data_IF_379949660842
#
_entry.id   IF_379949660842
#
_cell.length_a   1.000
_cell.length_b   1.000
_cell.length_c   1.000
_cell.angle_alpha   90.00
_cell.angle_beta   90.00
_cell.angle_gamma   90.00
#
_symmetry.space_group_name_H-M   'P 1'
#
loop_
_entity.id
_entity.type
_entity.pdbx_description
1 polymer ?
#
# COMPACT_ATOMS: atom_id res chain seq x y z
N UNK A 1 0.49 -21.24 -14.61
CA UNK A 1 -0.09 -19.65 -14.49
C UNK A 1 -1.20 -19.51 -13.20
N UNK A 2 -2.27 -20.50 -13.14
CA UNK A 2 -2.82 -19.97 -11.74
C UNK A 2 -1.87 -20.33 -10.55
N UNK A 3 -1.25 -21.29 -10.56
CA UNK A 3 -0.36 -21.16 -8.94
C UNK A 3 0.29 -19.87 -8.76
N UNK A 4 0.97 -19.71 -10.15
CA UNK A 4 1.71 -18.16 -9.66
C UNK A 4 0.85 -16.79 -9.26
N UNK A 5 -0.45 -16.88 -10.14
CA UNK A 5 -1.52 -15.31 -9.60
C UNK A 5 -1.40 -15.47 -7.95
N UNK A 6 -2.19 -16.98 -7.66
CA UNK A 6 -2.41 -17.33 -6.30
C UNK A 6 -1.35 -16.69 -5.46
N UNK A 7 0.14 -17.17 -5.60
CA UNK A 7 1.19 -16.96 -4.90
C UNK A 7 1.49 -15.76 -4.67
N UNK A 8 1.51 -14.38 -5.98
CA UNK A 8 1.11 -13.30 -6.20
C UNK A 8 0.54 -12.47 -5.39
N UNK A 9 -0.82 -12.97 -5.14
CA UNK A 9 -2.06 -12.21 -4.48
C UNK A 9 -1.61 -12.48 -3.09
N UNK A 10 -1.17 -13.65 -2.62
CA UNK A 10 -1.06 -14.16 -1.36
C UNK A 10 -0.12 -13.07 -0.86
N UNK A 11 1.39 -12.86 -1.29
CA UNK A 11 2.58 -12.09 -1.45
C UNK A 11 1.94 -10.62 -0.77
N UNK A 12 1.10 -10.15 -1.57
CA UNK A 12 0.33 -8.75 -1.32
C UNK A 12 -0.58 -8.38 -0.44
N UNK A 13 -1.08 -9.44 -0.13
CA UNK A 13 -1.87 -9.29 1.27
C UNK A 13 -1.86 -9.33 2.39
N UNK A 14 0.02 -9.47 2.45
CA UNK A 14 0.90 -9.71 3.76
C UNK A 14 0.78 -8.36 4.03
N UNK A 15 0.60 -7.34 5.29
CA UNK A 15 1.32 -6.50 5.65
C UNK A 15 2.40 -6.24 5.51
N UNK A 16 2.75 -4.96 5.07
CA UNK A 16 4.47 -5.01 5.24
C UNK A 16 5.09 -5.36 3.59
N UNK A 17 4.69 -6.10 2.85
CA UNK A 17 5.01 -6.98 1.94
C UNK A 17 4.55 -6.11 0.95
N UNK A 18 3.03 -6.17 0.84
CA UNK A 18 1.91 -5.18 -0.46
C UNK A 18 2.84 -5.59 -2.11
N UNK A 19 2.28 -4.82 -2.59
CA UNK A 19 2.78 -4.70 -4.00
C UNK A 19 4.92 -4.50 -4.47
N UNK A 20 5.26 -4.42 -3.31
CA UNK A 20 6.37 -3.96 -3.04
C UNK A 20 7.38 -4.97 -3.22
N UNK A 21 7.12 -6.33 -2.31
CA UNK A 21 7.33 -7.39 -2.68
C UNK A 21 7.01 -8.09 -4.02
N UNK A 22 5.62 -8.64 -3.89
CA UNK A 22 5.40 -9.37 -5.09
C UNK A 22 5.37 -9.04 -6.68
N UNK A 23 5.49 -7.64 -7.09
CA UNK A 23 6.30 -7.45 -8.31
C UNK A 23 7.77 -7.85 -7.93
N UNK A 24 8.45 -7.61 -7.79
CA UNK A 24 10.10 -8.14 -7.26
C UNK A 24 9.76 -9.53 -7.53
N UNK A 25 9.32 -10.02 -6.88
CA UNK A 25 8.90 -11.64 -6.75
C UNK A 25 8.94 -12.06 -8.28
N UNK A 26 7.67 -11.48 -8.57
CA UNK A 26 7.21 -11.89 -9.81
C UNK A 26 8.38 -11.74 -11.33
N UNK A 27 8.98 -10.62 -11.07
CA UNK A 27 10.08 -9.82 -12.53
C UNK A 27 10.94 -10.61 -12.13
N UNK A 28 11.71 -11.12 -10.73
CA UNK A 28 13.07 -11.47 -11.01
C UNK A 28 13.15 -12.70 -10.18
N UNK A 29 12.11 -13.33 -9.91
CA UNK A 29 12.14 -14.79 -9.44
C UNK A 29 11.77 -15.65 -10.45
N UNK A 30 11.42 -16.99 -9.70
CA UNK A 30 10.84 -17.83 -10.76
C UNK A 30 9.55 -17.80 -11.84
N UNK A 31 8.68 -17.08 -11.17
CA UNK A 31 7.79 -16.44 -11.97
C UNK A 31 7.45 -16.06 -13.18
N UNK A 32 8.71 -15.39 -13.30
CA UNK A 32 9.13 -14.74 -14.66
C UNK A 32 8.55 -15.52 -16.18
N UNK A 33 9.08 -16.92 -15.79
CA UNK A 33 9.31 -18.13 -16.96
C UNK A 33 7.68 -18.31 -17.15
N UNK A 34 6.71 -17.99 -15.96
CA UNK A 34 5.79 -18.77 -16.43
C UNK A 34 4.75 -17.44 -16.76
N UNK A 35 4.80 -16.67 -16.17
CA UNK A 35 4.16 -14.68 -16.28
C UNK A 35 5.24 -13.51 -16.80
N UNK A 36 4.32 -13.19 -18.16
CA UNK A 36 4.94 -12.00 -18.57
C UNK A 36 4.72 -10.68 -17.48
N UNK A 37 6.02 -10.12 -17.17
CA UNK A 37 5.46 -8.97 -16.61
C UNK A 37 4.91 -7.85 -16.73
N UNK A 38 3.67 -7.72 -17.75
CA UNK A 38 2.79 -7.01 -17.78
C UNK A 38 1.48 -7.26 -17.48
N UNK A 39 1.82 -8.97 -17.52
CA UNK A 39 0.39 -9.56 -16.44
C UNK A 39 0.54 -9.44 -14.90
N UNK A 40 2.11 -9.70 -14.59
CA UNK A 40 2.34 -9.80 -12.80
C UNK A 40 2.14 -8.12 -12.13
N UNK A 41 2.12 -7.29 -12.55
CA UNK A 41 2.42 -5.96 -13.08
C UNK A 41 0.63 -5.79 -12.40
N UNK A 42 -0.12 -5.93 -13.45
CA UNK A 42 -2.03 -6.01 -13.09
C UNK A 42 -2.49 -6.61 -12.65
N UNK A 43 -1.71 -8.10 -12.27
CA UNK A 43 -2.47 -8.64 -10.98
C UNK A 43 -1.69 -8.39 -9.70
N UNK A 44 -0.76 -7.84 -9.61
CA UNK A 44 -0.17 -7.04 -8.08
C UNK A 44 -1.00 -5.79 -7.42
N UNK A 45 -1.05 -5.20 -8.67
CA UNK A 45 -1.51 -3.56 -8.38
C UNK A 45 -3.04 -3.92 -8.49
N UNK A 46 -3.76 -4.41 -9.07
CA UNK A 46 -5.59 -5.12 -8.76
C UNK A 46 -5.60 -5.42 -7.27
N UNK A 47 -4.18 -6.55 -7.06
CA UNK A 47 -5.19 -7.12 -5.98
C UNK A 47 -4.56 -5.95 -4.45
N UNK A 48 -3.76 -5.15 -4.91
CA UNK A 48 -3.11 -4.28 -3.93
C UNK A 48 -4.30 -2.91 -3.62
N UNK A 49 -4.76 -2.64 -4.91
CA UNK A 49 -5.72 -1.68 -4.78
C UNK A 49 -7.35 -2.31 -4.11
N UNK A 50 -7.51 -3.56 -4.24
CA UNK A 50 -8.62 -4.34 -3.72
C UNK A 50 -8.48 -3.89 -2.18
N UNK A 51 -7.10 -4.47 -2.15
CA UNK A 51 -6.28 -4.90 -0.39
C UNK A 51 -6.80 -4.01 0.32
N UNK A 52 -6.50 -2.52 -0.45
CA UNK A 52 -5.84 -1.06 0.31
C UNK A 52 -7.85 -0.88 0.47
N UNK A 53 -8.78 -1.19 -0.30
CA UNK A 53 -10.63 -0.50 -0.38
C UNK A 53 -10.71 -1.69 0.95
N UNK A 54 -10.89 -2.60 1.18
CA UNK A 54 -11.27 -3.37 1.87
C UNK A 54 -10.47 -3.40 3.56
N UNK A 55 -9.89 -3.15 3.48
CA UNK A 55 -8.55 -2.54 5.23
C UNK A 55 -9.45 -1.40 4.96
N UNK A 56 -9.52 -0.28 4.17
CA UNK A 56 -9.93 0.98 5.19
C UNK A 56 -11.73 0.48 5.71
N UNK A 57 -12.57 0.01 4.75
CA UNK A 57 -13.43 -0.52 5.39
C UNK A 57 -13.93 -0.86 6.60
N UNK A 58 -12.60 -2.02 6.72
CA UNK A 58 -12.15 -2.74 7.79
C UNK A 58 -12.77 -2.19 9.17
N UNK A 59 -11.53 -1.00 8.88
CA UNK A 59 -11.25 0.33 9.87
C UNK A 59 -12.50 0.76 10.67
N UNK A 60 -13.50 0.81 10.16
CA UNK A 60 -14.74 1.25 10.50
C UNK A 60 -14.92 0.09 11.73
N UNK A 61 -15.15 -0.81 11.91
CA UNK A 61 -16.06 -1.72 12.40
C UNK A 61 -15.11 -2.50 13.54
N UNK A 62 -13.70 -2.29 13.11
CA UNK A 62 -12.81 -2.58 14.16
C UNK A 62 -12.21 -1.26 14.98
N UNK A 63 -12.45 -0.01 14.83
CA UNK A 63 -12.32 0.82 15.57
C UNK A 63 -13.33 0.88 16.19
N UNK A 64 -14.64 0.58 15.71
CA UNK A 64 -16.19 0.68 16.61
C UNK A 64 -16.15 -0.51 17.84
N UNK A 65 -15.45 -1.20 17.38
CA UNK A 65 -14.83 -2.22 18.50
C UNK A 65 -14.20 -2.54 19.53
N UNK A 66 -12.79 -1.48 18.95
CA UNK A 66 -11.58 -0.92 19.67
C UNK A 66 -12.40 0.13 20.93
N UNK A 67 -12.81 1.12 20.22
CA UNK A 67 -13.70 2.17 21.36
C UNK A 67 -15.05 1.68 22.26
N UNK A 68 -14.87 0.49 22.03
CA UNK A 68 -15.66 -0.11 23.04
C UNK A 68 -14.89 -0.21 25.03
N UNK A 69 -13.63 -0.22 24.39
CA UNK A 69 -12.32 -0.28 25.72
C UNK A 69 -12.18 1.30 26.18
N UNK A 70 -12.74 1.57 27.26
CA UNK A 70 -12.65 3.16 27.51
C UNK A 70 -11.67 4.04 27.46
N UNK A 71 -10.41 2.96 28.13
CA UNK A 71 -8.77 3.63 27.46
C UNK A 71 -8.33 3.96 25.93
N UNK A 72 -9.11 3.31 25.18
CA UNK A 72 -8.71 3.38 23.62
C UNK A 72 -9.65 4.70 23.39
N UNK A 73 -11.35 4.45 23.89
CA UNK A 73 -11.84 5.81 23.36
C UNK A 73 -11.54 6.84 23.88
N UNK A 74 -10.57 6.92 25.15
CA UNK A 74 -10.29 8.59 25.80
C UNK A 74 -9.29 8.52 24.91
N UNK A 75 -8.18 7.56 24.05
CA UNK A 75 -7.01 8.40 23.23
C UNK A 75 -7.84 8.84 22.18
N UNK A 76 -8.61 8.12 21.74
CA UNK A 76 -9.46 8.15 20.55
C UNK A 76 -9.80 9.52 20.42
N UNK A 77 -10.83 10.04 21.56
CA UNK A 77 -10.93 11.56 21.73
C UNK A 77 -9.84 12.60 22.08
N UNK A 78 -8.88 12.53 22.53
CA UNK A 78 -8.17 12.96 23.06
C UNK A 78 -6.77 13.56 21.57
N UNK A 79 -6.60 12.42 21.33
CA UNK A 79 -5.40 12.60 20.26
C UNK A 79 -5.87 12.79 18.48
N UNK A 80 -6.84 11.67 18.41
CA UNK A 80 -7.24 11.98 17.16
C UNK A 80 -8.17 13.19 16.67
N UNK A 81 -9.36 13.17 17.47
CA UNK A 81 -10.47 14.42 17.37
C UNK A 81 -9.30 15.70 17.26
N UNK A 82 -8.61 16.47 17.60
CA UNK A 82 -8.24 17.09 18.07
C UNK A 82 -7.36 16.97 16.80
N UNK A 83 -6.04 16.65 16.50
CA UNK A 83 -5.53 16.24 15.05
C UNK A 83 -6.06 16.73 13.90
N UNK A 84 -7.83 16.24 13.81
CA UNK A 84 -8.36 16.02 12.67
C UNK A 84 -8.66 17.45 12.68
N UNK A 85 -9.43 18.31 13.83
CA UNK A 85 -10.06 19.62 13.53
C UNK A 85 -8.68 20.52 13.86
N UNK A 86 -7.18 20.30 13.66
CA UNK A 86 -6.12 21.38 13.41
C UNK A 86 -5.47 21.10 12.07
N UNK A 87 -5.45 19.94 11.57
CA UNK A 87 -5.27 19.38 10.32
C UNK A 87 -6.40 19.47 9.04
N UNK A 88 -7.86 19.75 9.04
CA UNK A 88 -8.68 19.79 8.60
C UNK A 88 -8.12 20.69 7.48
N UNK A 89 -7.57 21.83 6.89
CA UNK A 89 -7.16 22.87 6.56
C UNK A 89 -6.22 22.07 5.10
N UNK A 90 -5.46 21.93 5.83
CA UNK A 90 -4.52 20.75 5.05
C UNK A 90 -5.25 19.67 4.35
N UNK A 91 -5.53 18.70 4.93
CA UNK A 91 -6.37 17.16 4.44
C UNK A 91 -7.50 17.82 3.54
N UNK A 92 -8.00 19.15 3.24
CA UNK A 92 -8.91 19.49 2.81
C UNK A 92 -8.64 19.99 1.34
N UNK A 93 -7.38 20.69 1.42
CA UNK A 93 -6.19 21.04 0.48
C UNK A 93 -5.53 20.25 -0.09
N UNK A 94 -5.19 19.36 0.68
CA UNK A 94 -3.81 17.86 0.37
C UNK A 94 -4.16 16.54 0.07
N UNK A 95 -5.33 16.40 1.26
CA UNK A 95 -5.32 15.36 1.89
C UNK A 95 -5.65 13.78 1.06
N UNK A 96 -6.54 13.98 -0.23
CA UNK A 96 -6.40 12.80 -1.74
C UNK A 96 -4.98 12.70 -2.19
N UNK A 97 -4.41 13.92 -2.50
CA UNK A 97 -2.84 14.15 -3.55
C UNK A 97 -1.78 13.64 -2.85
N UNK A 98 -1.68 14.16 -1.43
CA UNK A 98 -0.87 13.73 -0.34
C UNK A 98 -0.42 12.67 -0.17
N UNK A 99 -1.78 12.05 0.08
CA UNK A 99 -1.90 10.22 0.61
C UNK A 99 -1.73 9.42 -0.74
N UNK A 100 -1.94 9.87 -1.72
CA UNK A 100 -1.75 9.42 -3.09
C UNK A 100 -0.25 9.38 -3.25
N UNK A 101 0.66 9.86 -3.09
CA UNK A 101 2.53 10.17 -3.08
C UNK A 101 2.84 9.19 -2.14
N UNK A 102 2.02 9.87 -0.88
CA UNK A 102 2.47 8.66 0.41
C UNK A 102 2.55 7.26 0.27
N UNK A 103 1.42 6.97 -0.25
CA UNK A 103 0.94 5.55 -0.59
C UNK A 103 1.91 5.18 -2.28
N UNK A 104 2.37 6.13 -2.96
CA UNK A 104 2.85 5.44 -3.82
C UNK A 104 4.44 5.77 -3.96
N UNK A 105 5.46 6.38 -2.74
CA UNK A 105 5.93 5.67 -2.61
C UNK A 105 6.60 4.65 -1.97
N UNK A 106 7.62 3.61 -2.60
CA UNK A 106 7.34 2.34 -2.73
C UNK A 106 8.88 2.08 -0.87
N UNK A 107 8.18 2.84 -0.16
CA UNK A 107 9.57 2.59 0.97
C UNK A 107 8.53 1.24 2.01
N UNK A 108 9.24 0.86 2.64
CA UNK A 108 9.15 -0.38 3.86
C UNK A 108 8.53 1.15 4.87
N UNK A 109 7.04 0.45 5.40
CA UNK A 109 5.88 1.76 6.51
C UNK A 109 5.29 2.29 5.58
N UNK A 110 5.20 2.55 4.06
CA UNK A 110 4.28 3.48 3.05
C UNK A 110 4.08 2.17 2.51
N UNK A 111 2.39 2.40 2.46
CA UNK A 111 1.63 1.31 1.68
C UNK A 111 0.10 1.54 2.15
N UNK A 112 -0.53 0.60 1.19
CA UNK A 112 -1.93 0.61 1.39
C UNK A 112 -2.87 0.59 2.36
N UNK A 113 -2.01 -0.72 3.60
CA UNK A 113 -2.82 -0.39 4.87
C UNK A 113 -2.26 0.83 5.54
N UNK A 114 -1.39 0.96 5.71
CA UNK A 114 -0.57 2.81 6.51
C UNK A 114 -1.45 3.69 6.05
N UNK A 115 -1.49 3.85 4.80
CA UNK A 115 -2.14 4.94 3.97
C UNK A 115 -3.91 5.19 4.34
N UNK A 116 -4.54 3.48 4.54
CA UNK A 116 -5.93 3.35 4.70
C UNK A 116 -5.83 3.91 6.60
N UNK A 117 -5.52 3.32 6.95
CA UNK A 117 -5.27 4.01 8.46
C UNK A 117 -4.64 5.29 9.18
N UNK A 118 -4.09 6.07 8.10
CA UNK A 118 -3.94 7.27 7.77
C UNK A 118 -5.35 7.87 7.60
N UNK A 119 -6.00 7.61 6.47
CA UNK A 119 -6.63 8.54 6.11
C UNK A 119 -7.99 7.98 6.92
N UNK A 120 -8.15 6.86 7.63
CA UNK A 120 -9.09 7.01 8.62
C UNK A 120 -8.80 7.79 9.71
N UNK A 121 -7.77 7.76 10.34
CA UNK A 121 -7.19 8.83 11.25
C UNK A 121 -7.26 9.97 11.31
N UNK A 122 -7.34 10.94 9.79
CA UNK A 122 -7.87 12.22 8.95
C UNK A 122 -8.79 12.51 8.80
N UNK A 123 -9.92 11.48 8.78
CA UNK A 123 -11.19 11.33 8.61
C UNK A 123 -11.51 11.66 7.13
N UNK A 124 -10.72 11.13 6.26
CA UNK A 124 -11.34 11.67 4.98
C UNK A 124 -12.19 10.42 4.95
N UNK A 125 -12.80 10.68 3.79
CA UNK A 125 -14.08 9.84 2.99
C UNK A 125 -13.39 8.96 2.22
N UNK A 126 -14.59 7.99 2.36
CA UNK A 126 -13.86 6.41 1.71
C UNK A 126 -13.75 7.00 -0.05
N UNK A 127 -14.82 7.79 -0.66
CA UNK A 127 -14.09 8.09 -1.95
C UNK A 127 -12.98 8.94 -2.10
N UNK A 128 -12.44 9.95 -1.83
CA UNK A 128 -11.23 10.50 -1.43
C UNK A 128 -10.06 9.18 -1.29
N UNK A 129 -10.09 8.54 -0.30
CA UNK A 129 -9.57 7.55 -0.23
C UNK A 129 -9.44 6.11 -1.00
N UNK A 130 -10.56 6.02 -1.55
CA UNK A 130 -10.31 5.07 -3.07
C UNK A 130 -9.32 5.70 -3.77
N UNK A 131 -9.49 7.06 -4.19
CA UNK A 131 -9.00 7.44 -5.11
C UNK A 131 -7.42 7.47 -5.12
N UNK A 132 -6.96 8.17 -3.81
CA UNK A 132 -6.06 8.25 -3.37
C UNK A 132 -5.41 6.83 -3.52
N UNK A 133 -5.67 5.65 -2.99
CA UNK A 133 -4.85 4.24 -3.07
C UNK A 133 -5.23 4.12 -4.49
N UNK A 134 -5.96 4.52 -5.74
CA UNK A 134 -5.72 3.76 -6.95
C UNK A 134 -4.42 4.20 -7.42
N UNK A 135 -4.18 5.78 -7.55
CA UNK A 135 -3.41 6.68 -8.15
C UNK A 135 -2.02 5.85 -7.16
N UNK A 136 -2.02 6.39 -5.73
CA UNK A 136 -0.60 6.27 -5.50
C UNK A 136 -0.42 4.14 -5.60
N UNK A 137 -1.04 3.42 -5.21
CA UNK A 137 -0.62 1.97 -5.90
C UNK A 137 -0.12 1.64 -7.19
N UNK A 138 -1.10 2.41 -8.56
CA UNK A 138 -0.39 2.61 -9.74
C UNK A 138 0.86 3.45 -10.08
N UNK A 139 1.02 4.33 -9.21
CA UNK A 139 2.52 5.13 -8.78
C UNK A 139 3.48 4.10 -8.50
N UNK A 140 3.06 3.18 -7.11
CA UNK A 140 4.16 2.80 -6.86
C UNK A 140 4.60 1.28 -7.32
N UNK A 141 3.56 0.49 -8.28
CA UNK A 141 3.53 -0.38 -9.23
C UNK A 141 4.37 -0.03 -9.85
N UNK A 142 4.32 0.95 -10.71
CA UNK A 142 5.48 1.48 -11.83
C UNK A 142 6.29 1.81 -11.50
N UNK A 143 6.76 1.92 -9.85
CA UNK A 143 8.16 2.61 -9.87
C UNK A 143 8.86 1.27 -9.28
N UNK A 144 8.49 0.62 -9.07
CA UNK A 144 8.83 -0.82 -8.15
C UNK A 144 8.90 -2.02 -9.65
N UNK A 145 8.09 -1.87 -11.01
CA UNK A 145 7.83 -2.74 -12.03
C UNK A 145 9.22 -1.54 -12.59
N UNK A 146 9.72 -0.59 -12.90
CA UNK A 146 10.45 0.17 -13.77
C UNK A 146 12.19 -0.64 -12.83
N UNK A 147 11.90 -0.45 -11.73
CA UNK A 147 13.22 -0.89 -10.64
C UNK A 147 13.45 -1.86 -11.15
N UNK A 148 12.66 -2.91 -11.11
CA UNK A 148 12.43 -4.80 -11.72
C UNK A 148 13.49 -5.07 -12.79
N UNK A 149 12.61 -4.17 -13.37
CA UNK A 149 13.28 -4.26 -14.88
C UNK A 149 14.30 -3.98 -15.20
N UNK A 150 15.03 -2.92 -14.63
CA UNK A 150 16.63 -2.56 -14.74
C UNK A 150 17.20 -3.14 -13.93
N UNK A 151 16.89 -3.92 -12.57
CA UNK A 151 17.86 -4.95 -12.09
C UNK A 151 17.94 -6.29 -13.22
N UNK A 152 16.79 -6.50 -13.71
CA UNK A 152 16.57 -7.56 -14.91
C UNK A 152 17.56 -7.56 -15.76
N UNK A 153 17.86 -5.93 -15.97
CA UNK A 153 18.72 -6.05 -17.46
C UNK A 153 20.09 -5.69 -16.72
N UNK A 154 20.45 -6.02 -15.67
CA UNK A 154 21.91 -6.12 -15.09
C UNK A 154 22.18 -4.69 -14.49
N UNK A 155 21.34 -3.97 -14.44
CA UNK A 155 21.99 -2.54 -13.82
C UNK A 155 22.19 -2.61 -12.23
N UNK A 156 23.36 -2.44 -12.23
CA UNK A 156 23.81 -2.63 -10.44
C UNK A 156 23.87 -0.96 -10.21
N UNK A 157 23.26 -1.27 -8.41
CA UNK A 157 22.55 -0.50 -7.97
C UNK A 157 22.81 -0.48 -6.40
N UNK A 158 23.59 0.27 -5.49
CA UNK A 158 23.99 0.28 -3.85
C UNK A 158 22.37 0.00 -3.38
N UNK A 159 21.14 0.94 -4.12
CA UNK A 159 20.19 0.83 -3.38
C UNK A 159 18.93 -0.76 -3.65
N UNK A 160 19.81 -1.55 -4.35
CA UNK A 160 19.44 -2.69 -5.35
C UNK A 160 19.52 -3.75 -3.79
N UNK A 161 21.05 -4.08 -3.38
CA UNK A 161 21.29 -5.00 -2.18
C UNK A 161 20.32 -4.80 -0.75
N UNK A 162 19.45 -3.69 -0.55
CA UNK A 162 18.75 -3.00 0.58
C UNK A 162 17.64 -4.31 -0.02
N UNK A 163 16.42 -3.83 -0.88
CA UNK A 163 15.84 -4.36 -1.41
C UNK A 163 15.88 -6.14 -1.75
N UNK A 164 16.76 -6.83 -1.70
CA UNK A 164 16.86 -7.76 -2.38
C UNK A 164 17.14 -8.76 -0.69
N UNK A 165 18.28 -8.06 0.05
CA UNK A 165 18.49 -8.44 1.40
C UNK A 165 17.15 -8.38 2.62
N UNK A 166 15.94 -7.74 1.83
CA UNK A 166 14.49 -7.96 2.86
C UNK A 166 13.86 -8.92 2.11
N UNK A 167 14.27 -9.70 0.90
CA UNK A 167 13.10 -10.65 0.25
C UNK A 167 13.63 -11.84 0.77
N UNK A 168 14.75 -12.28 0.56
CA UNK A 168 15.41 -13.25 1.14
C UNK A 168 14.89 -12.98 2.79
#
# INVERSE_FOLDING_TARGET
>A
MLKAIIILTGITFIPGLELRASIPVGILGSIKEILPWPVVFLVCVLANIVLGWCFYLALYPLVSLARHIRWIDMLFVLYLERAQRKLKPSIEKYGTWGLAIFIGIPLPLTGAYTGAAGAFALGMGKRQFMIANAVGVLLAGIVVTIISLLIQAGVESPWFDILIKYVQ
#
